data_IF_105598610394
#
_entry.id   IF_105598610394
#
_cell.length_a   1.000
_cell.length_b   1.000
_cell.length_c   1.000
_cell.angle_alpha   90.00
_cell.angle_beta   90.00
_cell.angle_gamma   90.00
#
_symmetry.space_group_name_H-M   'P 1'
#
loop_
_entity.id
_entity.type
_entity.pdbx_description
1 polymer ?
#
# COMPACT_ATOMS: atom_id res chain seq x y z
N UNK A 1 17.81 -6.09 -74.03
CA UNK A 1 16.81 -4.78 -74.83
C UNK A 1 16.53 -4.47 -73.60
N UNK A 2 17.41 -3.19 -73.44
CA UNK A 2 17.20 -2.06 -71.97
C UNK A 2 16.11 -1.13 -72.57
N UNK A 3 14.91 -1.41 -72.02
CA UNK A 3 13.91 -0.52 -72.20
C UNK A 3 14.45 1.32 -71.21
N UNK A 4 14.64 2.05 -71.90
CA UNK A 4 14.80 2.97 -71.32
C UNK A 4 13.94 4.26 -71.28
N UNK A 5 13.39 4.55 -69.67
CA UNK A 5 12.33 5.18 -69.37
C UNK A 5 12.86 6.45 -69.78
N UNK A 6 11.88 7.26 -70.17
CA UNK A 6 12.49 8.77 -70.26
C UNK A 6 12.08 9.58 -69.27
N UNK A 7 12.45 10.74 -69.07
CA UNK A 7 12.55 11.93 -67.77
C UNK A 7 10.88 11.87 -67.76
N UNK A 8 10.81 12.36 -69.22
CA UNK A 8 9.24 12.91 -68.77
C UNK A 8 7.96 11.68 -68.11
N UNK A 9 7.78 10.72 -68.35
CA UNK A 9 7.52 9.58 -67.97
C UNK A 9 7.89 8.90 -65.93
N UNK A 10 9.54 9.45 -66.37
CA UNK A 10 9.71 9.26 -64.35
C UNK A 10 9.23 10.80 -63.75
N UNK A 11 9.09 11.77 -64.32
CA UNK A 11 8.50 13.03 -63.48
C UNK A 11 6.85 12.75 -63.23
N UNK A 12 6.55 12.31 -64.52
CA UNK A 12 4.95 12.04 -64.48
C UNK A 12 4.32 10.80 -63.14
N UNK A 13 5.19 9.77 -62.72
CA UNK A 13 5.26 8.81 -62.41
C UNK A 13 5.49 9.43 -60.61
N UNK A 14 6.62 10.28 -60.80
CA UNK A 14 6.97 10.97 -59.42
C UNK A 14 5.86 11.83 -58.59
N UNK A 15 5.51 12.30 -59.43
CA UNK A 15 4.03 13.16 -59.21
C UNK A 15 2.75 12.41 -58.69
N UNK A 16 2.65 11.42 -59.07
CA UNK A 16 1.97 10.33 -58.98
C UNK A 16 1.60 10.19 -57.73
N UNK A 17 2.87 9.52 -57.44
CA UNK A 17 3.40 9.35 -55.79
C UNK A 17 3.11 10.11 -54.82
N UNK A 18 3.62 11.26 -55.44
CA UNK A 18 3.43 12.23 -54.17
C UNK A 18 2.09 13.16 -53.85
N UNK A 19 1.06 12.97 -54.90
CA UNK A 19 0.18 13.25 -54.61
C UNK A 19 -1.14 12.41 -53.90
N UNK A 20 -1.02 10.73 -54.28
CA UNK A 20 -1.26 9.59 -53.39
C UNK A 20 -0.56 9.80 -51.97
N UNK A 21 0.41 10.33 -51.35
CA UNK A 21 0.83 10.54 -49.86
C UNK A 21 0.09 11.67 -49.34
N UNK A 22 -0.45 12.60 -49.97
CA UNK A 22 -1.08 13.67 -49.61
C UNK A 22 -2.51 13.62 -49.21
N UNK A 23 -3.37 12.59 -49.90
CA UNK A 23 -4.33 11.87 -49.68
C UNK A 23 -4.62 10.87 -48.52
N UNK A 24 -3.72 10.49 -48.09
CA UNK A 24 -3.91 9.42 -46.83
C UNK A 24 -4.60 10.16 -45.54
N UNK A 25 -5.57 9.30 -45.30
CA UNK A 25 -6.18 9.65 -43.99
C UNK A 25 -4.74 9.85 -42.84
N UNK A 26 -4.83 10.84 -42.01
CA UNK A 26 -3.48 10.69 -40.93
C UNK A 26 -4.36 9.92 -40.15
N UNK A 27 -3.86 9.18 -39.66
CA UNK A 27 -3.88 7.94 -39.22
C UNK A 27 -3.88 8.03 -37.75
N UNK A 28 -4.59 8.95 -37.23
CA UNK A 28 -3.93 9.52 -35.91
C UNK A 28 -3.88 8.31 -35.18
N UNK A 29 -2.46 8.30 -34.91
CA UNK A 29 -1.93 7.41 -33.47
C UNK A 29 -2.39 8.39 -32.45
N UNK A 30 -3.24 7.89 -31.73
CA UNK A 30 -3.25 7.98 -30.36
C UNK A 30 -1.90 7.89 -29.49
N UNK A 31 -1.80 8.37 -28.79
CA UNK A 31 -0.92 8.22 -28.05
C UNK A 31 -0.97 7.63 -26.59
N UNK A 32 -0.35 6.39 -26.35
CA UNK A 32 -1.00 5.59 -24.96
C UNK A 32 -1.08 6.33 -24.18
N UNK A 33 -1.93 6.29 -22.88
CA UNK A 33 -2.01 6.92 -21.75
C UNK A 33 -0.95 7.19 -20.66
N UNK A 34 -0.65 8.36 -20.54
CA UNK A 34 0.88 9.05 -20.00
C UNK A 34 0.41 8.17 -18.44
N UNK A 35 -0.75 8.27 -17.62
CA UNK A 35 -0.90 7.67 -16.57
C UNK A 35 -2.19 6.58 -16.19
N UNK A 36 -1.91 5.84 -15.51
CA UNK A 36 -2.68 4.47 -15.17
C UNK A 36 -4.26 5.26 -14.85
N UNK A 37 -4.33 6.55 -13.73
CA UNK A 37 -5.84 7.02 -13.48
C UNK A 37 -4.92 8.50 -13.04
N UNK A 38 -5.64 9.88 -13.76
CA UNK A 38 -5.81 11.05 -13.67
C UNK A 38 -7.38 11.53 -12.71
N UNK A 39 -7.00 12.14 -11.61
CA UNK A 39 -7.81 12.42 -10.76
C UNK A 39 -7.97 13.92 -10.64
N UNK A 40 -9.03 14.45 -11.61
CA UNK A 40 -9.43 15.80 -11.96
C UNK A 40 -9.97 16.76 -11.36
N UNK A 41 -9.68 18.08 -11.49
CA UNK A 41 -10.62 19.57 -11.04
C UNK A 41 -11.00 19.28 -9.00
N UNK A 42 -10.09 18.84 -8.69
CA UNK A 42 -9.82 18.43 -7.07
C UNK A 42 -9.47 19.59 -6.52
N UNK A 43 -9.76 19.81 -5.39
CA UNK A 43 -9.35 20.65 -4.57
C UNK A 43 -7.86 19.82 -3.53
N UNK A 44 -6.68 19.76 -3.98
CA UNK A 44 -5.78 18.93 -3.37
C UNK A 44 -5.28 19.64 -2.21
N UNK A 45 -5.05 18.51 -1.15
CA UNK A 45 -4.84 18.63 -0.04
C UNK A 45 -3.52 18.02 0.06
N UNK A 46 -2.15 18.79 0.20
CA UNK A 46 -0.92 17.56 0.19
C UNK A 46 -0.78 16.82 1.49
N UNK A 47 -0.98 17.48 2.93
CA UNK A 47 -0.75 17.04 4.10
C UNK A 47 0.30 17.93 4.65
N UNK A 48 0.95 19.17 3.69
CA UNK A 48 1.57 20.03 4.78
C UNK A 48 0.99 20.86 5.60
N UNK A 49 -0.23 21.34 5.51
CA UNK A 49 -0.89 22.54 6.32
C UNK A 49 -0.90 23.52 5.26
N UNK A 50 -0.32 23.84 4.38
CA UNK A 50 -1.33 24.56 3.29
C UNK A 50 -2.13 24.19 2.86
N UNK A 51 -2.64 25.55 2.36
CA UNK A 51 -4.16 25.76 1.51
C UNK A 51 -4.15 24.88 0.41
N UNK A 52 -5.35 24.45 0.15
CA UNK A 52 -5.62 23.67 -1.02
C UNK A 52 -5.19 24.15 -2.19
N UNK A 53 -4.79 23.02 -3.43
CA UNK A 53 -4.34 23.50 -4.39
C UNK A 53 -5.97 22.94 -5.68
N UNK A 54 -5.96 24.49 -6.15
CA UNK A 54 -7.12 23.39 -6.62
C UNK A 54 -5.71 22.75 -8.45
N UNK A 55 -6.00 21.72 -8.43
CA UNK A 55 -4.97 20.91 -9.41
C UNK A 55 -5.40 19.41 -9.85
N UNK A 56 -4.98 18.74 -10.84
CA UNK A 56 -5.45 17.80 -10.77
C UNK A 56 -3.99 16.44 -10.51
N UNK A 57 -3.90 15.29 -10.34
CA UNK A 57 -3.66 14.38 -9.69
C UNK A 57 -3.36 13.38 -10.66
N UNK A 58 -1.92 12.77 -11.37
CA UNK A 58 -1.56 12.18 -12.26
C UNK A 58 -0.72 10.74 -11.75
N UNK A 59 -1.07 9.68 -11.74
CA UNK A 59 -0.80 8.01 -10.89
C UNK A 59 -0.05 6.71 -12.23
N UNK A 60 1.00 6.39 -11.73
CA UNK A 60 1.43 6.04 -13.13
C UNK A 60 1.76 4.69 -11.93
N UNK A 61 1.32 3.38 -12.18
CA UNK A 61 1.50 2.31 -11.31
C UNK A 61 0.83 2.74 -9.92
N UNK A 62 2.14 2.65 -9.07
CA UNK A 62 1.82 2.99 -7.37
C UNK A 62 2.16 4.45 -6.74
N UNK A 63 2.23 5.34 -7.55
CA UNK A 63 3.10 6.59 -7.64
C UNK A 63 2.28 7.59 -8.34
N UNK A 64 1.97 8.82 -7.62
CA UNK A 64 1.79 10.20 -8.01
C UNK A 64 2.77 10.50 -8.78
N UNK A 65 2.67 11.04 -10.17
CA UNK A 65 3.50 11.14 -10.79
C UNK A 65 3.71 12.52 -11.70
N UNK A 66 2.51 13.19 -11.53
CA UNK A 66 2.00 14.69 -11.57
C UNK A 66 1.02 15.40 -11.15
N UNK A 67 1.56 16.65 -10.99
CA UNK A 67 0.37 17.79 -9.98
C UNK A 67 0.26 18.72 -11.14
N UNK A 68 -0.74 18.93 -11.63
CA UNK A 68 -1.12 20.52 -12.60
C UNK A 68 -2.81 20.14 -13.48
N UNK A 69 -2.46 20.49 -14.36
CA UNK A 69 -3.12 20.74 -15.35
C UNK A 69 -2.85 19.21 -16.21
N UNK A 70 -4.07 18.23 -16.29
CA UNK A 70 -4.02 17.34 -16.73
C UNK A 70 -4.92 17.16 -17.79
N UNK A 71 -4.76 17.08 -18.96
CA UNK A 71 -6.01 16.37 -19.84
C UNK A 71 -6.33 15.08 -19.82
N UNK A 72 -7.80 14.73 -20.03
CA UNK A 72 -8.52 13.63 -19.61
C UNK A 72 -7.73 12.48 -20.39
N UNK A 73 -7.68 12.96 -21.68
CA UNK A 73 -6.82 11.37 -22.95
C UNK A 73 -5.78 11.43 -21.97
N UNK A 74 -5.04 11.52 -21.29
CA UNK A 74 -3.71 11.32 -20.51
C UNK A 74 -3.71 10.10 -19.69
N UNK A 75 -5.07 9.72 -19.19
CA UNK A 75 -5.41 8.71 -18.32
C UNK A 75 -6.08 7.56 -18.72
N UNK A 76 -5.67 6.60 -18.71
CA UNK A 76 -6.48 5.39 -19.05
C UNK A 76 -7.69 5.14 -17.89
N UNK A 77 -7.79 5.87 -16.51
CA UNK A 77 -9.14 5.92 -15.91
C UNK A 77 -9.08 7.56 -15.94
N UNK A 78 -10.09 7.81 -15.72
CA UNK A 78 -10.60 9.59 -15.05
C UNK A 78 -11.57 9.11 -14.21
N UNK A 79 -11.19 10.02 -13.17
CA UNK A 79 -12.27 10.40 -11.54
C UNK A 79 -12.39 12.11 -11.56
N UNK A 80 -13.38 12.09 -11.96
CA UNK A 80 -14.01 13.67 -11.88
C UNK A 80 -14.23 13.99 -10.53
N UNK A 81 -13.50 15.05 -9.79
CA UNK A 81 -13.34 15.08 -8.49
C UNK A 81 -13.80 16.51 -8.47
N UNK A 82 -14.43 16.97 -9.38
CA UNK A 82 -14.97 18.26 -8.97
C UNK A 82 -15.85 18.73 -7.83
N UNK A 83 -15.35 19.99 -7.06
CA UNK A 83 -16.37 20.21 -6.05
C UNK A 83 -15.98 19.01 -4.60
N UNK A 84 -15.04 18.39 -5.22
CA UNK A 84 -14.96 17.66 -4.26
C UNK A 84 -12.65 17.68 -3.41
N UNK A 85 -12.76 17.34 -2.34
CA UNK A 85 -11.15 17.50 -1.94
C UNK A 85 -10.20 15.86 -2.40
N UNK A 86 -9.37 16.43 -2.66
CA UNK A 86 -8.69 15.26 -2.73
C UNK A 86 -7.07 15.27 -1.97
N UNK A 87 -7.34 14.33 -1.33
CA UNK A 87 -5.95 14.00 -0.28
C UNK A 87 -5.01 12.73 -0.21
N UNK A 88 -4.01 12.87 0.37
CA UNK A 88 -3.53 11.22 0.63
C UNK A 88 -4.75 10.67 1.64
N UNK A 89 -4.25 9.59 1.76
CA UNK A 89 -5.12 8.35 2.55
C UNK A 89 -4.60 8.67 3.77
N UNK A 90 -5.57 8.24 4.55
CA UNK A 90 -5.73 8.64 6.42
C UNK A 90 -4.53 7.75 6.82
N UNK A 91 -3.68 7.62 7.57
CA UNK A 91 -2.80 7.26 8.49
C UNK A 91 -3.55 6.88 9.97
N UNK A 92 -3.78 5.99 10.45
CA UNK A 92 -4.31 5.50 11.58
C UNK A 92 -3.56 4.94 12.54
N UNK A 93 -2.70 5.72 13.23
CA UNK A 93 -1.34 5.01 14.34
C UNK A 93 -2.30 4.65 15.69
N UNK A 94 -3.26 4.31 15.90
CA UNK A 94 -3.87 3.74 17.17
C UNK A 94 -4.65 2.79 16.67
N UNK A 95 -4.56 1.27 16.25
CA UNK A 95 -5.59 0.35 16.07
C UNK A 95 -5.10 -1.36 16.82
N UNK A 96 -5.97 -1.34 16.75
CA UNK A 96 -5.98 -3.33 17.01
C UNK A 96 -6.55 -4.12 16.27
N UNK A 97 -6.18 -3.48 14.68
CA UNK A 97 -6.52 -4.62 13.89
C UNK A 97 -6.14 -6.09 13.09
N UNK A 98 -4.65 -5.87 13.87
CA UNK A 98 -3.93 -6.66 14.05
C UNK A 98 -4.64 -8.19 14.98
N UNK A 99 -4.55 -9.23 14.78
CA UNK A 99 -4.48 -10.09 13.28
C UNK A 99 -5.60 -10.59 12.48
N UNK A 100 -6.92 -9.29 13.22
CA UNK A 100 -8.13 -9.60 12.76
C UNK A 100 -7.99 -9.03 11.37
N UNK A 101 -6.75 -7.92 10.73
CA UNK A 101 -6.78 -7.90 9.21
C UNK A 101 -6.74 -9.13 8.09
N UNK A 102 -5.75 -10.61 8.71
CA UNK A 102 -6.29 -11.70 8.03
C UNK A 102 -7.44 -12.02 7.97
N UNK A 103 -8.44 -12.25 8.89
CA UNK A 103 -9.57 -12.87 8.42
C UNK A 103 -10.19 -11.72 7.76
N UNK A 104 -10.22 -10.37 7.99
CA UNK A 104 -11.10 -9.49 7.21
C UNK A 104 -10.08 -8.86 6.06
N UNK A 105 -9.48 -9.05 4.68
CA UNK A 105 -8.67 -8.67 4.30
C UNK A 105 -9.09 -7.09 3.63
N UNK A 106 -10.13 -7.01 3.04
CA UNK A 106 -11.04 -5.95 2.66
C UNK A 106 -10.72 -4.76 3.35
N UNK A 107 -10.81 -4.53 4.47
CA UNK A 107 -10.48 -3.46 5.65
C UNK A 107 -12.02 -2.66 5.28
N UNK A 108 -12.61 -3.09 4.78
CA UNK A 108 -13.85 -2.24 4.34
C UNK A 108 -14.30 -1.01 5.14
N UNK A 109 -14.21 -1.45 6.19
CA UNK A 109 -14.38 -0.05 7.64
C UNK A 109 -13.58 0.80 7.56
N UNK A 110 -12.50 0.48 7.53
CA UNK A 110 -11.33 1.55 7.37
C UNK A 110 -11.33 2.18 5.95
N UNK A 111 -11.31 1.88 5.01
CA UNK A 111 -11.40 1.93 3.57
C UNK A 111 -11.74 3.03 3.02
N UNK A 112 -13.30 2.70 2.81
CA UNK A 112 -14.61 3.12 3.17
C UNK A 112 -14.73 4.95 3.85
N UNK A 113 -13.88 4.69 5.08
CA UNK A 113 -13.34 5.84 5.71
C UNK A 113 -12.35 6.68 5.11
N UNK A 114 -11.13 6.31 4.10
CA UNK A 114 -10.27 6.99 3.85
C UNK A 114 -8.84 6.35 4.13
N UNK A 115 -8.56 5.90 4.85
CA UNK A 115 -7.58 4.96 5.77
C UNK A 115 -7.16 4.16 5.06
N UNK A 116 -5.55 4.39 4.29
CA UNK A 116 -5.10 3.43 3.80
C UNK A 116 -3.94 3.01 4.53
N UNK A 117 -3.76 3.40 5.90
CA UNK A 117 -2.37 2.73 6.51
C UNK A 117 -2.75 2.88 7.84
N UNK A 118 -2.00 1.15 8.45
CA UNK A 118 -2.77 1.48 9.87
C UNK A 118 -1.58 1.07 10.66
N UNK A 119 -1.37 1.67 11.77
CA UNK A 119 -0.02 1.38 12.70
C UNK A 119 -1.26 0.43 14.16
N UNK A 120 -0.84 -0.87 13.68
CA UNK A 120 -1.31 -2.03 14.83
C UNK A 120 -0.31 -2.40 15.88
N UNK A 121 -0.90 -3.25 16.94
CA UNK A 121 0.28 -3.71 18.33
C UNK A 121 0.12 -2.93 19.26
N UNK A 122 -1.07 -2.30 19.04
CA UNK A 122 -0.62 -0.85 20.21
C UNK A 122 -1.43 -1.54 21.70
N UNK A 123 -1.41 -0.84 23.06
CA UNK A 123 -1.31 -0.74 23.96
C UNK A 123 -1.43 -1.93 24.74
N UNK A 124 0.71 -2.72 24.34
CA UNK A 124 0.89 -3.91 24.88
C UNK A 124 0.58 -4.81 24.39
N UNK A 125 -0.09 -5.14 22.98
CA UNK A 125 -0.61 -6.25 22.56
C UNK A 125 -0.69 -5.77 20.93
N UNK A 126 0.24 -7.25 20.44
CA UNK A 126 0.27 -7.41 19.02
C UNK A 126 0.32 -8.76 18.49
N UNK A 127 0.17 -8.74 17.16
CA UNK A 127 -0.27 -9.95 16.67
C UNK A 127 1.39 -11.02 16.61
N UNK A 128 2.24 -10.33 16.81
CA UNK A 128 3.74 -11.14 16.96
C UNK A 128 4.57 -10.49 17.50
N UNK A 129 5.58 -10.97 18.42
CA UNK A 129 5.72 -12.38 18.07
C UNK A 129 5.23 -13.40 18.92
N UNK A 130 4.75 -15.05 18.32
CA UNK A 130 3.88 -15.94 19.22
C UNK A 130 4.96 -17.04 19.63
N UNK A 131 5.72 -16.72 20.55
CA UNK A 131 6.56 -17.72 21.22
C UNK A 131 6.19 -17.69 22.94
N UNK A 132 6.72 -19.28 23.17
CA UNK A 132 7.40 -19.07 24.48
C UNK A 132 6.44 -19.36 25.07
N UNK A 133 5.94 -19.01 26.38
CA UNK A 133 4.55 -19.85 27.03
C UNK A 133 3.62 -19.08 27.01
N UNK A 134 2.45 -20.07 26.82
CA UNK A 134 1.17 -19.69 26.70
C UNK A 134 1.18 -19.41 25.09
N UNK A 135 2.02 -20.09 24.02
CA UNK A 135 1.99 -20.02 22.75
C UNK A 135 0.79 -20.82 22.25
N UNK A 136 0.76 -21.97 22.41
CA UNK A 136 -0.23 -23.24 22.31
C UNK A 136 -1.65 -22.67 22.57
N UNK A 137 -1.85 -22.05 23.82
CA UNK A 137 -3.78 -21.48 23.91
C UNK A 137 -3.57 -20.22 22.94
N UNK A 138 -3.38 -19.03 23.12
CA UNK A 138 -2.94 -18.01 22.29
C UNK A 138 -2.73 -18.59 20.66
N UNK A 139 -2.80 -19.35 20.65
CA UNK A 139 -2.80 -20.09 18.73
C UNK A 139 -4.40 -20.69 19.04
N UNK A 140 -4.93 -21.27 20.04
CA UNK A 140 -5.93 -21.96 19.82
C UNK A 140 -7.12 -20.97 20.10
N UNK A 141 -6.94 -20.35 20.24
CA UNK A 141 -7.45 -18.85 20.71
C UNK A 141 -7.84 -17.82 19.07
N UNK A 142 -7.01 -17.80 18.74
CA UNK A 142 -6.65 -17.20 17.09
C UNK A 142 -7.48 -17.84 16.32
N UNK A 143 -7.70 -19.32 16.49
CA UNK A 143 -7.99 -20.17 15.68
C UNK A 143 -9.66 -20.57 15.64
N UNK A 144 -9.79 -20.18 17.12
CA UNK A 144 -11.27 -20.26 17.28
C UNK A 144 -12.34 -18.49 16.67
N UNK A 145 -11.32 -17.70 16.60
CA UNK A 145 -11.78 -16.74 15.77
C UNK A 145 -11.58 -16.78 14.27
N UNK A 146 -11.30 -18.16 13.80
CA UNK A 146 -11.26 -18.19 12.57
C UNK A 146 -9.57 -17.70 11.66
N UNK A 147 -8.71 -17.65 12.66
CA UNK A 147 -7.67 -17.06 11.97
C UNK A 147 -6.56 -18.63 12.12
N UNK A 148 -5.85 -19.48 11.14
CA UNK A 148 -4.97 -19.74 11.18
C UNK A 148 -3.81 -19.31 11.44
N UNK A 149 -3.04 -19.40 12.21
CA UNK A 149 -1.56 -18.37 12.63
C UNK A 149 -0.81 -19.49 11.76
N UNK A 150 -0.03 -18.84 11.31
CA UNK A 150 1.42 -19.29 10.22
C UNK A 150 2.42 -18.57 10.48
N UNK A 151 2.57 -17.93 11.87
CA UNK A 151 3.28 -17.25 12.07
C UNK A 151 3.59 -17.53 13.77
N UNK A 152 5.54 -17.12 13.73
CA UNK A 152 5.80 -16.67 14.86
C UNK A 152 6.72 -15.92 15.54
N UNK A 153 7.52 -14.89 14.41
CA UNK A 153 8.28 -14.25 14.81
C UNK A 153 7.27 -12.51 13.46
N UNK A 154 7.50 -11.55 14.06
CA UNK A 154 7.23 -10.25 13.24
C UNK A 154 7.50 -10.65 11.70
N UNK A 155 8.65 -10.89 11.16
CA UNK A 155 9.14 -11.21 9.65
C UNK A 155 8.10 -12.01 8.90
N UNK A 156 7.79 -13.32 9.63
CA UNK A 156 6.65 -14.08 9.30
C UNK A 156 5.41 -14.02 9.25
N UNK A 157 4.97 -12.91 10.22
CA UNK A 157 3.66 -12.34 10.31
C UNK A 157 3.31 -11.44 9.21
N UNK A 158 4.19 -9.97 8.81
CA UNK A 158 4.66 -9.48 7.93
C UNK A 158 4.35 -9.95 6.06
N UNK A 159 4.97 -11.29 6.13
CA UNK A 159 5.11 -12.02 4.88
C UNK A 159 3.63 -12.27 4.81
N UNK A 160 3.11 -13.19 6.08
CA UNK A 160 1.73 -13.29 5.61
C UNK A 160 0.85 -12.31 5.56
N UNK A 161 0.72 -11.18 5.75
CA UNK A 161 -0.01 -10.15 5.13
C UNK A 161 0.08 -9.79 3.77
N UNK A 162 1.12 -10.06 3.42
CA UNK A 162 1.33 -9.86 2.02
C UNK A 162 0.98 -11.13 1.65
N UNK A 163 0.89 -12.02 1.32
CA UNK A 163 0.78 -13.21 0.86
C UNK A 163 -1.39 -13.67 1.00
N UNK A 164 -1.71 -12.72 2.07
CA UNK A 164 -3.08 -12.79 1.94
C UNK A 164 -3.47 -11.56 1.14
N UNK A 165 -2.64 -10.54 1.23
CA UNK A 165 -3.05 -9.14 0.09
C UNK A 165 -4.35 -8.64 0.82
N UNK A 166 -3.94 -7.85 1.87
CA UNK A 166 -4.49 -6.83 2.81
C UNK A 166 -4.71 -5.57 1.95
N UNK A 167 -6.12 -4.93 2.31
CA UNK A 167 -6.62 -3.41 1.34
C UNK A 167 -5.84 -2.12 2.01
N UNK A 168 -5.25 -2.43 3.43
CA UNK A 168 -4.52 -1.36 3.66
C UNK A 168 -3.06 -1.51 4.19
N UNK A 169 -2.07 -0.95 3.61
CA UNK A 169 -0.70 -0.67 4.28
C UNK A 169 -0.75 -1.29 5.61
N UNK A 170 -0.23 -1.96 6.26
CA UNK A 170 -0.23 -2.39 7.81
C UNK A 170 1.19 -2.40 8.09
N UNK A 171 1.78 -1.34 9.39
CA UNK A 171 2.89 -1.25 10.26
C UNK A 171 2.46 -1.96 11.52
N UNK A 172 3.51 -2.55 12.65
CA UNK A 172 3.21 -3.39 13.59
C UNK A 172 4.19 -2.17 14.71
N UNK A 173 3.97 -2.45 15.88
CA UNK A 173 4.28 -2.29 17.07
C UNK A 173 4.45 -3.64 17.60
N UNK A 174 5.59 -4.02 18.44
CA UNK A 174 5.39 -5.11 19.34
C UNK A 174 5.13 -4.66 20.23
N UNK A 175 3.96 -5.40 20.77
CA UNK A 175 3.63 -4.97 22.18
C UNK A 175 4.17 -5.65 23.36
N UNK A 176 4.41 -4.52 24.94
CA UNK A 176 5.30 -5.14 25.97
C UNK A 176 4.45 -6.20 26.65
N UNK A 177 3.49 -6.24 26.95
CA UNK A 177 2.39 -7.83 27.31
C UNK A 177 2.46 -8.79 26.40
N UNK A 178 2.37 -8.56 24.92
CA UNK A 178 2.78 -10.00 24.43
C UNK A 178 4.57 -10.32 24.76
N UNK A 179 4.94 -9.32 24.67
CA UNK A 179 6.96 -10.27 24.91
C UNK A 179 6.99 -10.83 26.24
N UNK A 180 6.00 -9.86 27.61
CA UNK A 180 5.79 -10.48 29.30
C UNK A 180 5.04 -11.90 28.70
N UNK A 181 3.81 -12.00 28.06
CA UNK A 181 3.02 -12.98 27.73
C UNK A 181 4.18 -14.37 27.52
N UNK A 182 4.83 -13.77 26.23
CA UNK A 182 5.78 -14.98 25.77
C UNK A 182 7.14 -15.39 26.78
N UNK A 183 7.24 -14.45 27.56
CA UNK A 183 8.37 -14.64 28.56
C UNK A 183 8.23 -15.78 29.83
N UNK A 184 6.81 -15.17 30.50
CA UNK A 184 6.38 -15.89 31.60
C UNK A 184 5.35 -16.14 31.43
N UNK A 185 4.17 -15.70 30.84
CA UNK A 185 2.71 -16.21 30.67
C UNK A 185 2.13 -14.86 31.65
N UNK A 186 1.05 -15.29 31.67
CA UNK A 186 -0.21 -14.10 32.24
C UNK A 186 -0.24 -14.48 34.20
N UNK A 187 1.53 -14.11 34.76
CA UNK A 187 1.60 -14.28 36.06
C UNK A 187 1.56 -12.77 36.09
N UNK A 188 1.27 -12.37 37.61
CA UNK A 188 1.86 -11.46 38.07
C UNK A 188 2.97 -11.39 39.06
N UNK A 189 4.28 -11.11 39.03
CA UNK A 189 5.14 -11.34 39.26
C UNK A 189 5.98 -10.10 38.82
N UNK A 190 7.11 -9.84 38.65
CA UNK A 190 8.43 -9.35 38.19
C UNK A 190 8.95 -10.22 37.27
N UNK A 191 9.73 -9.79 35.94
CA UNK A 191 10.47 -10.52 35.55
C UNK A 191 11.78 -10.90 36.52
N UNK A 192 12.33 -12.15 36.21
CA UNK A 192 14.26 -12.29 36.68
C UNK A 192 14.80 -11.60 35.78
N UNK A 193 15.95 -11.03 35.90
CA UNK A 193 17.01 -11.03 34.93
C UNK A 193 17.76 -11.47 33.80
N UNK A 194 17.46 -12.71 33.74
CA UNK A 194 17.01 -13.43 32.81
C UNK A 194 16.45 -13.30 31.95
N UNK A 195 14.52 -13.48 32.39
CA UNK A 195 13.95 -12.91 31.51
C UNK A 195 13.35 -12.07 30.95
N UNK A 196 14.23 -10.79 31.60
CA UNK A 196 14.36 -9.20 30.71
C UNK A 196 15.26 -9.28 30.10
N UNK A 197 16.16 -10.28 29.90
CA UNK A 197 17.49 -10.46 28.85
C UNK A 197 16.54 -11.12 27.42
N UNK A 198 15.52 -11.99 27.84
CA UNK A 198 14.69 -12.65 26.86
C UNK A 198 13.87 -11.79 26.74
N UNK A 199 12.99 -10.91 26.73
CA UNK A 199 12.17 -9.92 26.14
C UNK A 199 12.40 -9.01 25.62
N UNK A 200 14.12 -8.81 25.82
CA UNK A 200 15.08 -7.30 25.26
C UNK A 200 15.14 -7.80 23.89
N UNK A 201 16.01 -9.13 23.80
CA UNK A 201 16.40 -9.71 22.63
C UNK A 201 15.48 -9.70 21.45
N UNK A 202 13.68 -10.44 22.54
CA UNK A 202 12.51 -10.43 21.35
C UNK A 202 12.45 -9.05 20.65
N UNK A 203 12.04 -8.29 21.53
CA UNK A 203 11.95 -6.74 20.94
C UNK A 203 12.95 -6.24 20.24
N UNK A 204 14.21 -6.56 19.88
CA UNK A 204 15.25 -6.61 19.08
C UNK A 204 14.89 -6.81 17.63
N UNK A 205 15.22 -8.14 17.85
CA UNK A 205 14.64 -8.96 16.72
C UNK A 205 13.38 -8.52 16.22
N UNK A 206 12.55 -8.43 16.69
CA UNK A 206 11.43 -7.47 15.72
C UNK A 206 11.09 -6.40 15.59
N UNK A 207 12.10 -5.63 15.98
CA UNK A 207 12.52 -4.30 15.35
C UNK A 207 13.41 -4.68 13.77
N UNK A 208 14.46 -5.56 13.98
CA UNK A 208 15.50 -5.88 12.76
C UNK A 208 14.39 -6.39 12.33
N UNK A 209 13.61 -7.31 12.04
CA UNK A 209 12.53 -7.72 11.40
C UNK A 209 11.36 -6.94 10.66
N UNK A 210 11.52 -5.72 11.04
CA UNK A 210 10.69 -4.19 10.49
C UNK A 210 9.35 -3.91 11.10
N UNK A 211 9.34 -4.09 12.71
CA UNK A 211 8.57 -3.70 13.34
C UNK A 211 8.69 -1.95 13.91
N UNK A 212 7.90 -1.07 14.03
CA UNK A 212 7.89 0.46 14.25
C UNK A 212 8.13 1.05 15.63
N UNK A 213 8.43 -0.44 16.76
CA UNK A 213 8.31 0.09 17.55
C UNK A 213 8.42 -0.79 18.57
N UNK A 214 7.94 -0.29 20.37
CA UNK A 214 7.19 -0.93 21.14
C UNK A 214 6.16 -0.08 21.42
N UNK A 215 5.08 -0.80 21.99
CA UNK A 215 3.65 -0.43 22.73
C UNK A 215 3.85 -1.13 23.93
N UNK A 216 3.15 -0.12 24.50
CA UNK A 216 2.94 -0.56 26.28
C UNK A 216 1.16 -0.09 26.96
N UNK A 217 0.97 -1.39 27.53
CA UNK A 217 -0.44 -0.94 28.40
C UNK A 217 -0.32 -1.54 30.06
N UNK A 218 0.10 -0.30 30.60
CA UNK A 218 0.44 -1.04 32.18
C UNK A 218 -1.02 -0.95 32.85
N UNK A 219 -2.22 -1.28 32.34
CA UNK A 219 -3.31 -1.43 33.05
C UNK A 219 -3.75 -2.74 32.71
N UNK A 220 -3.01 -3.64 32.36
CA UNK A 220 -3.05 -4.94 32.04
C UNK A 220 -1.98 -5.66 32.79
N UNK A 221 -2.72 -7.05 33.09
CA UNK A 221 -1.61 -7.77 33.82
C UNK A 221 -0.52 -8.58 33.05
#
# INVERSE_FOLDING_TARGET
MSRSVSRRSFLGRSSAALAGLALAPAVRVEAAPAFDLVIRGGAVLDGTGSPSLRADVGITGDTITALGDIAAEQGRRVIDAAGLHVSPGFIDIHTHSDPGVLTYPTADSRVRQGVTTELAGNCGASAAPLTGVGVEERVAFLKEEGLEVGWSDVAQYLVRLEQVGVSVNQGLLVGHGTLRDNAIGPVDRPLSADEMRGVVRALEEGLEHGAFGLSTGLEYV
#
